data_IF_774259329202
#
_entry.id   IF_774259329202
#
_cell.length_a   1.000
_cell.length_b   1.000
_cell.length_c   1.000
_cell.angle_alpha   90.00
_cell.angle_beta   90.00
_cell.angle_gamma   90.00
#
_symmetry.space_group_name_H-M   'P 1'
#
loop_
_entity.id
_entity.type
_entity.pdbx_description
1 polymer ?
#
# COMPACT_ATOMS: atom_id res chain seq x y z
N UNK A 1 -11.19 3.12 4.48
CA UNK A 1 -10.49 2.04 4.36
C UNK A 1 -11.59 1.42 5.32
N UNK A 2 -12.27 0.19 4.47
CA UNK A 2 -12.92 -0.49 5.21
C UNK A 2 -11.93 -1.36 6.28
N UNK A 3 -12.50 -2.34 6.67
CA UNK A 3 -11.89 -3.45 7.66
C UNK A 3 -11.04 -4.70 7.25
N UNK A 4 -12.27 -5.03 5.97
CA UNK A 4 -11.81 -5.67 5.18
C UNK A 4 -10.61 -4.92 4.49
N UNK A 5 -10.51 -4.13 3.85
CA UNK A 5 -9.37 -3.48 3.31
C UNK A 5 -7.86 -3.87 4.23
N UNK A 6 -8.23 -3.11 5.54
CA UNK A 6 -6.88 -3.19 5.95
C UNK A 6 -6.39 -4.31 6.44
N UNK A 7 -7.37 -5.21 6.42
CA UNK A 7 -6.92 -6.77 7.03
C UNK A 7 -6.09 -7.34 5.20
N UNK A 8 -6.97 -7.31 4.58
CA UNK A 8 -5.93 -7.85 3.06
C UNK A 8 -4.68 -7.23 3.17
N UNK A 9 -4.84 -5.51 3.14
CA UNK A 9 -3.33 -4.95 2.96
C UNK A 9 -2.69 -5.72 3.96
N UNK A 10 -2.95 -5.93 5.49
CA UNK A 10 -2.07 -6.61 5.91
C UNK A 10 -1.28 -8.11 5.37
N UNK A 11 -2.25 -8.95 4.67
CA UNK A 11 -2.23 -10.06 4.67
C UNK A 11 -1.24 -9.88 3.22
N UNK A 12 -1.72 -9.01 2.03
CA UNK A 12 -0.53 -8.58 0.95
C UNK A 12 1.08 -8.09 1.27
N UNK A 13 0.78 -7.45 2.52
CA UNK A 13 2.12 -6.61 2.96
C UNK A 13 3.20 -8.14 3.36
N UNK A 14 2.06 -8.94 4.17
CA UNK A 14 2.81 -10.52 4.34
C UNK A 14 3.57 -10.75 3.16
N UNK A 15 2.46 -11.48 2.04
CA UNK A 15 2.94 -12.00 1.02
C UNK A 15 4.44 -11.15 0.05
N UNK A 16 3.74 -9.94 0.13
CA UNK A 16 5.18 -9.21 -0.79
C UNK A 16 6.80 -9.43 -0.01
N UNK A 17 6.30 -9.49 1.19
CA UNK A 17 7.72 -8.95 2.50
C UNK A 17 8.23 -10.48 2.88
N UNK A 18 7.66 -11.70 2.71
CA UNK A 18 7.84 -13.29 2.12
C UNK A 18 8.97 -13.26 1.14
N UNK A 19 8.01 -12.80 -0.29
CA UNK A 19 8.75 -13.02 -1.30
C UNK A 19 9.69 -12.53 -1.54
N UNK A 20 10.02 -11.29 -0.95
CA UNK A 20 11.40 -10.45 -0.85
C UNK A 20 12.57 -10.98 0.08
N UNK A 21 12.22 -11.63 1.10
CA UNK A 21 13.00 -12.54 1.65
C UNK A 21 13.08 -13.86 1.26
N UNK A 22 12.80 -14.61 0.48
CA UNK A 22 12.79 -15.51 -0.48
C UNK A 22 12.32 -17.15 -0.06
N UNK A 23 10.89 -16.63 1.10
CA UNK A 23 10.06 -17.72 1.75
C UNK A 23 9.39 -18.75 0.63
N UNK A 24 8.93 -19.71 1.13
CA UNK A 24 7.87 -20.50 0.51
C UNK A 24 7.06 -19.97 -0.56
N UNK A 25 7.02 -20.05 -1.53
CA UNK A 25 5.90 -19.66 -2.62
C UNK A 25 4.63 -20.14 -2.39
N UNK A 26 4.14 -21.38 -1.85
CA UNK A 26 3.34 -22.06 -1.65
C UNK A 26 2.64 -20.61 -0.42
N UNK A 27 3.23 -20.59 0.33
CA UNK A 27 3.11 -19.47 2.03
C UNK A 27 2.85 -17.84 1.10
N UNK A 28 3.54 -17.39 0.21
CA UNK A 28 3.22 -16.23 0.06
C UNK A 28 2.00 -16.46 -1.25
N UNK A 29 1.34 -17.53 -2.02
CA UNK A 29 0.62 -17.89 -2.54
C UNK A 29 -0.88 -17.56 -1.70
N UNK A 30 -0.63 -18.13 -0.75
CA UNK A 30 -1.45 -18.61 -0.17
C UNK A 30 -2.12 -17.36 1.25
N UNK A 31 -1.12 -16.29 1.52
CA UNK A 31 -1.24 -14.98 1.67
C UNK A 31 -2.02 -14.19 0.93
N UNK A 32 -1.42 -14.51 -0.76
CA UNK A 32 -2.43 -13.44 -1.54
C UNK A 32 -3.48 -14.01 -2.17
N UNK A 33 -3.90 -15.34 -1.83
CA UNK A 33 -5.47 -15.72 -2.18
C UNK A 33 -6.11 -15.22 -1.19
N UNK A 34 -6.09 -14.76 0.36
CA UNK A 34 -6.34 -14.69 1.46
C UNK A 34 -7.19 -13.31 1.29
N UNK A 35 -5.72 -12.22 0.80
CA UNK A 35 -5.95 -10.86 0.81
C UNK A 35 -6.89 -10.60 -0.06
N UNK A 36 -7.10 -11.65 -1.56
CA UNK A 36 -7.93 -11.39 -2.32
C UNK A 36 -9.45 -11.72 -2.40
N UNK A 37 -9.55 -13.03 -1.64
CA UNK A 37 -10.85 -13.28 -0.74
C UNK A 37 -11.20 -12.66 -0.10
N UNK A 38 -10.84 -11.57 0.90
CA UNK A 38 -11.27 -10.84 2.33
C UNK A 38 -11.43 -9.60 1.27
N UNK A 39 -10.62 -8.79 0.22
CA UNK A 39 -11.23 -7.60 0.00
C UNK A 39 -12.29 -7.78 -1.12
N UNK A 40 -12.20 -8.99 -1.57
CA UNK A 40 -14.19 -9.27 -2.15
C UNK A 40 -15.20 -9.82 -1.32
N UNK A 41 -14.89 -9.95 -0.14
CA UNK A 41 -16.38 -9.89 0.78
C UNK A 41 -16.99 -8.60 0.40
N UNK A 42 -18.50 -9.05 0.63
CA UNK A 42 -19.16 -7.91 0.47
C UNK A 42 -20.02 -7.85 2.02
N UNK A 43 -19.50 -8.58 2.64
CA UNK A 43 -20.05 -8.44 4.18
C UNK A 43 -18.72 -8.33 5.29
N UNK A 44 -18.82 -7.52 6.25
CA UNK A 44 -17.29 -7.09 7.01
C UNK A 44 -16.74 -8.43 7.74
N UNK A 45 -15.69 -8.60 7.45
CA UNK A 45 -15.32 -9.73 8.23
C UNK A 45 -14.78 -9.49 9.16
N UNK A 46 -15.25 -8.89 10.20
CA UNK A 46 -14.97 -8.90 11.39
C UNK A 46 -16.66 -9.90 12.04
N UNK A 47 -17.42 -9.82 11.31
CA UNK A 47 -18.94 -10.34 11.51
C UNK A 47 -18.52 -12.02 11.25
N UNK A 48 -17.35 -12.11 10.14
CA UNK A 48 -17.07 -13.49 9.79
C UNK A 48 -16.14 -14.26 10.52
N UNK A 49 -15.27 -13.30 11.41
CA UNK A 49 -14.22 -13.59 12.30
C UNK A 49 -14.87 -13.81 13.67
N UNK A 50 -16.31 -13.54 13.99
CA UNK A 50 -16.93 -13.99 15.33
C UNK A 50 -16.84 -15.91 15.14
N UNK A 51 -16.66 -16.59 14.29
CA UNK A 51 -17.16 -18.26 13.96
C UNK A 51 -15.95 -18.51 12.78
N UNK A 52 -15.04 -19.72 13.35
CA UNK A 52 -13.99 -19.77 12.68
C UNK A 52 -14.32 -20.07 11.97
N UNK A 53 -15.05 -21.22 11.62
CA UNK A 53 -16.04 -21.99 10.49
C UNK A 53 -16.33 -21.85 9.89
N UNK A 54 -16.92 -20.00 9.37
CA UNK A 54 -17.60 -19.56 8.63
C UNK A 54 -16.53 -18.93 7.87
N UNK A 55 -14.95 -18.36 8.71
CA UNK A 55 -14.25 -17.74 7.45
C UNK A 55 -13.67 -19.26 6.78
N UNK A 56 -13.82 -20.34 7.10
CA UNK A 56 -12.75 -21.75 6.66
C UNK A 56 -13.79 -22.07 5.46
N UNK A 57 -15.14 -21.59 4.94
CA UNK A 57 -16.07 -21.56 4.21
C UNK A 57 -15.66 -20.75 2.98
N UNK A 58 -14.52 -19.55 3.46
CA UNK A 58 -14.13 -18.29 2.11
C UNK A 58 -13.18 -19.39 1.37
N UNK A 59 -14.06 -19.51 0.04
CA UNK A 59 -12.41 -19.79 -0.70
C UNK A 59 -11.34 -19.19 -0.66
N UNK A 60 -9.87 -19.60 -0.47
CA UNK A 60 -8.87 -18.68 -0.37
C UNK A 60 -8.15 -18.92 1.42
N UNK A 61 -9.25 -18.66 1.94
CA UNK A 61 -9.11 -18.78 3.64
C UNK A 61 -8.85 -20.33 4.21
N UNK A 62 -7.27 -20.78 4.69
CA UNK A 62 -7.31 -22.33 5.26
C UNK A 62 -7.00 -21.54 6.98
N UNK A 63 -6.75 -22.79 7.50
CA UNK A 63 -6.30 -22.83 8.81
C UNK A 63 -5.92 -21.66 9.87
N UNK A 64 -4.66 -21.82 9.27
CA UNK A 64 -3.90 -21.19 9.53
C UNK A 64 -4.04 -19.06 8.91
N UNK A 65 -4.52 -18.85 8.27
CA UNK A 65 -4.95 -17.36 7.52
C UNK A 65 -6.58 -16.91 8.85
N UNK A 66 -7.46 -18.36 8.84
CA UNK A 66 -8.28 -17.86 9.71
C UNK A 66 -7.89 -17.45 10.80
N UNK A 67 -7.14 -17.76 11.87
CA UNK A 67 -6.55 -17.55 12.85
C UNK A 67 -5.98 -15.66 12.70
N UNK A 68 -4.98 -15.76 11.79
CA UNK A 68 -4.47 -14.29 11.60
C UNK A 68 -5.50 -12.99 11.15
N UNK A 69 -6.42 -13.78 10.47
CA UNK A 69 -7.20 -12.55 10.37
C UNK A 69 -8.35 -12.44 11.42
N UNK A 70 -8.43 -13.29 12.26
CA UNK A 70 -9.24 -13.14 14.03
C UNK A 70 -8.43 -12.18 14.37
N UNK A 71 -6.69 -12.73 14.60
CA UNK A 71 -6.18 -11.82 15.43
C UNK A 71 -5.73 -10.02 14.62
N UNK A 72 -6.21 -10.34 13.84
CA UNK A 72 -6.18 -8.71 12.94
C UNK A 72 -7.17 -7.99 13.38
N UNK A 73 -8.88 -8.84 13.23
CA UNK A 73 -9.91 -8.21 13.50
C UNK A 73 -10.25 -7.57 15.07
N UNK A 74 -9.14 -8.89 16.10
CA UNK A 74 -9.22 -8.20 17.42
C UNK A 74 -8.42 -7.50 17.83
N UNK A 75 -7.19 -7.34 17.51
CA UNK A 75 -6.01 -6.17 17.68
C UNK A 75 -5.43 -5.72 16.64
N UNK A 76 -6.29 -5.48 15.44
CA UNK A 76 -6.01 -4.41 14.38
C UNK A 76 -4.53 -4.27 13.95
N UNK A 77 -3.92 -5.42 14.13
CA UNK A 77 -3.12 -6.00 13.19
C UNK A 77 -2.12 -7.26 13.48
N UNK A 78 -1.44 -8.10 12.52
CA UNK A 78 -1.29 -9.16 12.58
C UNK A 78 0.36 -9.34 12.82
N UNK A 79 0.79 -9.93 14.36
CA UNK A 79 2.14 -10.68 14.53
C UNK A 79 3.12 -10.77 13.85
N UNK A 80 2.65 -11.72 12.71
CA UNK A 80 3.67 -11.88 11.82
C UNK A 80 3.53 -10.76 10.50
N UNK A 81 3.03 -9.74 10.39
CA UNK A 81 3.13 -8.00 9.61
C UNK A 81 4.22 -7.40 10.02
N UNK A 82 3.81 -7.52 11.89
CA UNK A 82 4.86 -6.37 12.13
C UNK A 82 5.79 -7.43 12.60
N UNK A 83 6.29 -8.52 12.55
CA UNK A 83 7.19 -8.71 13.05
C UNK A 83 8.27 -9.37 11.64
N UNK A 84 7.84 -9.49 9.83
CA UNK A 84 8.45 -9.16 8.95
C UNK A 84 8.92 -7.47 8.61
N UNK A 85 7.87 -7.08 9.31
CA UNK A 85 8.15 -5.21 9.45
C UNK A 85 9.84 -5.50 9.66
N UNK A 86 9.87 -5.74 10.82
CA UNK A 86 11.34 -5.83 11.29
C UNK A 86 12.38 -6.13 10.59
N UNK A 87 12.17 -7.13 9.23
CA UNK A 87 13.06 -7.54 8.75
C UNK A 87 13.35 -6.95 7.40
N UNK A 88 11.93 -6.69 7.25
CA UNK A 88 11.98 -5.81 5.84
C UNK A 88 12.19 -4.34 5.90
N UNK A 89 13.06 -3.41 5.40
CA UNK A 89 13.03 -1.60 5.50
C UNK A 89 11.96 -1.12 4.67
N UNK A 90 10.69 -0.70 5.15
CA UNK A 90 9.94 0.09 4.60
C UNK A 90 10.36 0.70 3.60
N UNK A 91 11.44 1.16 3.22
CA UNK A 91 11.94 1.35 2.02
C UNK A 91 11.98 1.03 0.60
N UNK A 92 12.00 -0.46 1.29
CA UNK A 92 12.32 -1.67 0.30
C UNK A 92 10.77 -1.88 -0.64
N UNK A 93 9.68 -1.67 0.62
CA UNK A 93 8.38 -1.93 0.01
C UNK A 93 7.84 -0.91 -0.89
N UNK A 94 8.55 0.48 -0.60
CA UNK A 94 8.43 1.67 -1.78
C UNK A 94 9.04 1.61 -3.35
N UNK A 95 10.09 0.56 -2.94
CA UNK A 95 10.50 -0.08 -4.15
C UNK A 95 9.83 -0.46 -4.85
N UNK A 96 9.27 -1.68 -4.29
CA UNK A 96 8.63 -3.31 -4.69
C UNK A 96 7.30 -2.36 -5.58
N UNK A 97 6.83 -1.50 -4.53
CA UNK A 97 5.42 -0.38 -5.31
C UNK A 97 5.38 0.26 -6.87
N UNK A 98 6.91 0.17 -7.03
CA UNK A 98 7.20 0.92 -8.51
C UNK A 98 6.71 -0.43 -9.91
N UNK A 99 6.25 1.02 -10.91
CA UNK A 99 5.62 -0.23 -12.15
C UNK A 99 7.38 -0.61 -12.69
N UNK A 100 6.64 -1.80 -12.52
CA UNK A 100 8.71 -3.10 -13.37
C UNK A 100 9.07 -3.21 -12.47
N UNK A 101 9.05 -2.86 -11.29
CA UNK A 101 10.19 -4.20 -9.64
C UNK A 101 9.18 -5.19 -9.88
N UNK A 102 9.73 -6.30 -9.77
CA UNK A 102 8.99 -7.25 -8.66
C UNK A 102 10.10 -7.69 -7.96
N UNK A 103 9.25 -8.47 -6.71
CA UNK A 103 9.67 -9.14 -5.55
C UNK A 103 11.03 -9.35 -5.73
N UNK A 104 11.32 -10.18 -6.66
CA UNK A 104 13.03 -11.06 -6.98
C UNK A 104 13.74 -9.57 -7.10
N UNK A 105 13.19 -8.83 -8.00
CA UNK A 105 14.07 -7.36 -8.47
C UNK A 105 14.56 -6.62 -7.73
N UNK A 106 13.18 -6.02 -6.52
CA UNK A 106 13.86 -5.57 -5.27
C UNK A 106 14.29 -6.00 -4.13
N UNK A 107 14.56 -7.45 -4.00
CA UNK A 107 15.28 -8.22 -2.87
C UNK A 107 16.72 -8.14 -3.55
N UNK A 108 16.99 -8.17 -4.99
CA UNK A 108 18.13 -8.36 -5.53
C UNK A 108 18.81 -6.78 -5.53
N UNK A 109 18.29 -5.68 -5.76
CA UNK A 109 18.33 -4.11 -5.34
C UNK A 109 18.81 -4.13 -4.15
N UNK A 110 17.95 -4.62 -2.75
CA UNK A 110 18.15 -4.65 -1.68
C UNK A 110 19.61 -5.15 -1.14
N UNK A 111 19.43 -6.46 -1.09
CA UNK A 111 20.55 -7.52 -0.99
C UNK A 111 21.88 -7.37 -1.52
N UNK A 112 21.71 -7.13 -2.70
CA UNK A 112 23.27 -6.65 -3.71
C UNK A 112 23.76 -5.38 -3.81
N UNK A 113 22.67 -4.00 -3.85
CA UNK A 113 23.01 -2.86 -3.97
C UNK A 113 22.94 -1.85 -2.77
N UNK A 114 22.26 -2.71 -1.70
CA UNK A 114 21.78 -1.97 -0.29
C UNK A 114 21.08 -0.91 -0.81
N UNK A 115 20.16 -1.19 -1.81
CA UNK A 115 18.74 0.03 -2.05
C UNK A 115 17.83 -0.32 -1.37
N UNK A 116 17.66 0.05 0.02
CA UNK A 116 16.32 0.11 0.91
C UNK A 116 15.78 1.42 0.68
N UNK A 117 15.75 2.52 -0.06
CA UNK A 117 14.54 3.40 -0.47
C UNK A 117 14.76 4.02 -1.51
N UNK A 118 13.68 4.53 -1.77
CA UNK A 118 13.90 5.54 -3.24
C UNK A 118 14.57 6.34 -3.66
N UNK A 119 15.15 7.05 -3.15
CA UNK A 119 16.24 7.88 -3.05
C UNK A 119 17.96 7.08 -3.27
N UNK A 120 18.23 5.91 -2.62
CA UNK A 120 18.82 4.86 -2.82
C UNK A 120 18.85 4.55 -4.21
N UNK A 121 17.57 4.09 -4.65
CA UNK A 121 17.44 3.73 -5.78
C UNK A 121 17.58 4.78 -7.14
N UNK A 122 17.44 6.13 -6.77
CA UNK A 122 17.60 7.24 -7.79
C UNK A 122 19.06 7.22 -8.09
N UNK A 123 19.90 6.75 -6.70
CA UNK A 123 21.69 7.18 -6.84
C UNK A 123 21.98 6.12 -7.51
N UNK A 124 21.80 4.30 -7.00
CA UNK A 124 22.18 3.63 -8.25
C UNK A 124 21.54 3.13 -9.48
N UNK A 125 20.66 4.12 -10.16
CA UNK A 125 20.53 4.63 -11.57
C UNK A 125 21.63 5.91 -11.99
N UNK A 126 21.49 7.02 -11.38
CA UNK A 126 22.29 7.84 -11.51
C UNK A 126 23.70 7.27 -11.78
N UNK A 127 24.55 6.33 -11.21
CA UNK A 127 25.51 5.83 -11.16
C UNK A 127 25.54 4.81 -11.88
N UNK A 128 24.85 4.19 -13.09
CA UNK A 128 24.91 3.30 -13.52
C UNK A 128 24.52 1.55 -12.88
N UNK A 129 24.83 1.27 -11.37
CA UNK A 129 25.11 0.43 -10.67
C UNK A 129 23.98 -0.26 -10.75
N UNK A 130 22.81 -0.23 -10.78
CA UNK A 130 21.71 -0.82 -11.02
C UNK A 130 21.71 -1.81 -12.43
N UNK A 131 22.38 -1.41 -13.32
CA UNK A 131 22.44 -2.65 -14.65
C UNK A 131 23.47 -3.64 -14.48
N UNK A 132 24.79 -3.50 -13.03
CA UNK A 132 25.11 -4.48 -12.92
C UNK A 132 24.35 -5.80 -12.23
N UNK A 133 23.01 -5.64 -11.85
CA UNK A 133 21.93 -6.71 -11.81
C UNK A 133 21.64 -7.29 -12.90
N UNK A 134 21.65 -8.81 -12.73
CA UNK A 134 21.08 -9.94 -13.58
C UNK A 134 19.58 -9.65 -13.97
N UNK A 135 19.72 -9.58 -15.28
CA UNK A 135 18.32 -9.11 -16.07
C UNK A 135 17.99 -7.55 -16.00
N UNK A 136 18.87 -6.61 -15.55
CA UNK A 136 18.44 -5.26 -15.53
C UNK A 136 18.99 -4.55 -16.69
N UNK A 137 18.79 -4.48 -17.61
CA UNK A 137 18.94 -3.83 -18.81
C UNK A 137 18.70 -2.27 -19.14
N UNK A 138 18.95 -1.53 -20.10
CA UNK A 138 18.40 -0.37 -20.06
C UNK A 138 16.91 0.13 -20.09
N UNK A 139 16.53 -0.63 -21.01
CA UNK A 139 14.81 -0.47 -21.06
C UNK A 139 14.58 -0.99 -19.62
N UNK A 140 15.13 -1.68 -19.05
CA UNK A 140 14.43 -1.65 -17.58
C UNK A 140 14.74 -0.58 -16.55
N UNK A 141 15.93 -0.47 -16.88
CA UNK A 141 16.16 0.96 -16.00
C UNK A 141 15.22 2.20 -16.10
N UNK A 142 15.32 2.35 -17.40
CA UNK A 142 14.30 3.68 -18.04
C UNK A 142 12.44 2.82 -17.69
N UNK A 143 12.28 1.86 -17.40
CA UNK A 143 10.70 1.67 -17.08
C UNK A 143 10.76 1.98 -15.57
N UNK A 144 11.62 2.05 -15.00
CA UNK A 144 12.03 2.24 -13.39
C UNK A 144 12.12 3.53 -13.13
N UNK A 145 12.97 4.54 -13.66
CA UNK A 145 13.04 6.15 -13.99
C UNK A 145 12.11 6.53 -13.98
N UNK A 146 11.20 5.88 -14.87
CA UNK A 146 9.44 6.74 -15.51
C UNK A 146 8.93 6.41 -14.13
N UNK A 147 8.72 5.15 -14.21
CA UNK A 147 7.58 4.77 -12.43
C UNK A 147 8.40 5.90 -11.31
N UNK A 148 9.48 6.41 -10.96
CA UNK A 148 10.46 7.33 -10.06
C UNK A 148 9.60 8.36 -10.23
N UNK A 149 9.91 8.78 -11.52
CA UNK A 149 9.12 10.07 -11.68
C UNK A 149 7.48 10.26 -11.64
N UNK A 150 6.81 9.49 -11.92
CA UNK A 150 5.63 8.77 -11.59
C UNK A 150 5.20 9.17 -10.10
N UNK A 151 5.56 8.11 -9.67
CA UNK A 151 5.87 8.11 -7.90
C UNK A 151 6.12 9.83 -7.56
N UNK A 152 7.01 10.70 -8.03
CA UNK A 152 6.90 11.91 -7.36
C UNK A 152 6.50 12.68 -7.87
N UNK A 153 5.71 12.49 -8.93
CA UNK A 153 4.72 13.60 -9.21
C UNK A 153 3.61 13.23 -8.67
N UNK A 154 3.44 12.25 -8.33
CA UNK A 154 1.93 11.92 -7.58
C UNK A 154 2.29 12.26 -5.73
N UNK A 155 3.52 12.27 -5.03
CA UNK A 155 4.04 12.49 -3.77
C UNK A 155 3.12 13.56 -3.29
N UNK A 156 2.20 14.10 -2.23
CA UNK A 156 1.86 14.67 -1.70
C UNK A 156 0.51 14.96 -2.44
N UNK A 157 0.08 14.27 -3.48
CA UNK A 157 -1.21 14.24 -3.72
C UNK A 157 -2.33 13.08 -3.47
N UNK A 158 -3.54 13.67 -2.79
CA UNK A 158 -4.36 13.03 -2.52
C UNK A 158 -5.48 12.86 -3.67
N UNK A 159 -6.58 11.51 -3.32
CA UNK A 159 -7.31 11.14 -4.51
C UNK A 159 -8.89 12.67 -4.11
N UNK A 160 -9.40 12.44 -4.88
CA UNK A 160 -10.65 13.43 -4.70
C UNK A 160 -11.23 13.53 -3.65
N UNK A 161 -11.64 11.64 -4.48
CA UNK A 161 -12.95 11.22 -3.26
C UNK A 161 -12.82 11.09 -2.00
N UNK A 162 -10.94 10.87 -1.69
CA UNK A 162 -10.47 11.36 0.11
C UNK A 162 -10.77 13.01 0.45
N UNK A 163 -10.09 13.39 -0.57
CA UNK A 163 -10.26 15.14 -0.27
C UNK A 163 -11.17 15.30 0.08
N UNK A 164 -12.03 15.42 -0.77
CA UNK A 164 -13.60 15.80 -0.99
C UNK A 164 -14.23 15.71 0.75
N UNK A 165 -14.35 14.72 1.26
CA UNK A 165 -15.21 15.07 2.46
C UNK A 165 -14.61 15.34 3.51
N UNK A 166 -13.32 15.59 3.77
CA UNK A 166 -12.47 16.70 4.54
C UNK A 166 -12.50 17.51 4.43
N UNK A 167 -12.42 18.16 2.95
CA UNK A 167 -12.53 19.53 2.79
C UNK A 167 -13.87 19.86 3.09
N UNK A 168 -15.05 19.12 2.75
CA UNK A 168 -16.44 19.39 3.11
C UNK A 168 -16.48 19.87 4.96
N UNK A 169 -15.94 19.21 5.55
CA UNK A 169 -16.28 18.87 7.12
C UNK A 169 -15.00 20.16 7.38
N UNK A 170 -14.49 20.25 7.14
CA UNK A 170 -13.37 21.92 7.02
C UNK A 170 -14.28 22.86 7.05
N UNK A 171 -14.98 23.23 6.01
CA UNK A 171 -15.76 24.18 5.04
C UNK A 171 -16.72 24.55 6.30
N UNK A 172 -17.43 23.36 6.81
CA UNK A 172 -18.79 23.84 7.86
C UNK A 172 -18.00 23.38 8.84
N UNK A 173 -16.92 23.82 9.72
CA UNK A 173 -16.30 23.79 11.00
C UNK A 173 -15.99 25.57 10.72
N UNK A 174 -15.54 25.59 9.69
CA UNK A 174 -15.63 26.91 9.56
C UNK A 174 -16.74 28.02 8.85
N UNK A 175 -17.48 27.97 8.73
CA UNK A 175 -19.12 28.32 8.82
C UNK A 175 -19.32 28.66 9.87
N UNK A 176 -19.29 27.58 10.83
CA UNK A 176 -19.99 28.07 12.30
C UNK A 176 -19.29 28.88 13.09
N UNK A 177 -18.15 29.13 12.28
CA UNK A 177 -17.38 30.54 13.22
C UNK A 177 -17.99 32.12 13.12
N UNK A 178 -17.84 32.57 14.26
CA UNK A 178 -18.76 33.97 14.63
C UNK A 178 -18.04 35.00 13.15
N UNK A 179 -18.54 35.56 12.32
CA UNK A 179 -18.17 36.59 11.15
C UNK A 179 -17.93 36.05 10.10
N UNK A 180 -18.29 34.64 9.74
CA UNK A 180 -18.16 34.08 8.32
C UNK A 180 -18.78 33.79 8.07
N UNK A 181 -19.28 34.72 6.60
CA UNK A 181 -20.15 35.11 5.61
C UNK A 181 -20.74 33.82 4.94
N UNK A 182 -19.53 33.12 4.41
CA UNK A 182 -19.94 32.40 2.93
C UNK A 182 -18.26 31.30 3.37
N UNK A 183 -18.52 30.42 2.90
CA UNK A 183 -17.13 29.12 2.71
C UNK A 183 -17.48 28.33 1.63
N UNK A 184 -16.78 28.12 0.80
CA UNK A 184 -16.85 27.23 -0.10
C UNK A 184 -15.09 26.43 -0.54
N UNK A 185 -15.63 24.89 -0.95
CA UNK A 185 -14.11 24.52 -1.06
C UNK A 185 -13.48 25.00 -2.52
N UNK A 186 -12.59 25.41 -2.79
CA UNK A 186 -11.63 26.29 -4.02
C UNK A 186 -10.88 25.26 -4.67
N UNK A 187 -9.88 26.11 -5.27
CA UNK A 187 -8.58 25.26 -6.26
C UNK A 187 -8.99 24.09 -7.06
N UNK A 188 -8.00 23.47 -6.96
CA UNK A 188 -8.30 22.15 -7.59
C UNK A 188 -9.23 21.35 -7.21
N UNK A 189 -10.08 21.13 -5.95
CA UNK A 189 -11.10 20.35 -5.25
C UNK A 189 -12.07 20.77 -6.26
N UNK A 190 -12.56 22.28 -6.15
CA UNK A 190 -13.79 22.59 -6.65
C UNK A 190 -13.53 22.54 -8.61
N UNK A 191 -12.49 22.05 -9.22
CA UNK A 191 -12.65 22.35 -10.80
C UNK A 191 -12.83 20.64 -10.92
N UNK A 192 -12.57 19.29 -9.96
CA UNK A 192 -13.00 18.07 -10.08
C UNK A 192 -11.59 17.13 -10.20
N UNK A 193 -10.43 17.95 -10.53
CA UNK A 193 -9.13 16.98 -10.26
C UNK A 193 -9.25 15.91 -9.83
N UNK A 194 -8.81 14.61 -10.71
CA UNK A 194 -8.73 13.68 -9.65
C UNK A 194 -7.78 13.44 -8.60
N UNK A 195 -6.75 14.47 -8.36
CA UNK A 195 -6.51 14.55 -7.60
C UNK A 195 -5.66 15.86 -6.97
N UNK A 196 -5.93 16.02 -6.08
CA UNK A 196 -5.29 17.11 -4.79
C UNK A 196 -4.23 17.24 -3.98
N UNK A 197 -3.31 18.52 -4.11
CA UNK A 197 -2.45 18.60 -3.68
C UNK A 197 -2.37 19.42 -2.36
N UNK A 198 -3.52 20.07 -2.23
CA UNK A 198 -3.69 20.61 -1.15
C UNK A 198 -5.60 21.18 -0.77
N UNK A 199 -5.93 21.94 -0.17
CA UNK A 199 -7.12 21.80 -0.11
C UNK A 199 -7.38 24.06 0.21
N UNK A 200 -8.00 23.74 -1.30
CA UNK A 200 -7.68 25.69 -0.73
C UNK A 200 -9.73 25.93 -0.20
N UNK A 201 -9.74 26.74 0.67
CA UNK A 201 -11.08 26.79 0.88
C UNK A 201 -11.27 28.37 1.32
N UNK A 202 -12.43 29.24 0.40
CA UNK A 202 -12.47 30.48 0.15
C UNK A 202 -13.65 30.51 0.98
#
# INVERSE_FOLDING_TARGET
MSLNDRVAKQLEDIAQMMEVLGEDSFRVNAHNRAARAVSGLSVDIAELAKDRKKLLEVEGIGPKLADKIIEACEKGTIAEHAALKDKVPAGVLDVLNLNGVGPKTAAAMWKTLGVDSLPKLRAAIADGTLLTLPRMGEKAVEKIKAALALAAAGEGRTRLGLAWPVAMALAESIRAMPGVAQVEPAGSLRRGRETVADIDIV
#
